data_IF_098443368642
#
_entry.id   IF_098443368642
#
_cell.length_a   1.000
_cell.length_b   1.000
_cell.length_c   1.000
_cell.angle_alpha   90.00
_cell.angle_beta   90.00
_cell.angle_gamma   90.00
#
_symmetry.space_group_name_H-M   'P 1'
#
loop_
_entity.id
_entity.type
_entity.pdbx_description
1 polymer ?
#
# COMPACT_ATOMS: atom_id res chain seq x y z
N UNK A 1 -38.53 -34.51 44.40
CA UNK A 1 -37.25 -34.49 43.63
C UNK A 1 -37.10 -32.94 43.70
N UNK A 2 -35.95 -32.34 44.89
CA UNK A 2 -34.64 -33.03 45.21
C UNK A 2 -33.99 -31.64 43.94
N UNK A 3 -33.27 -30.96 44.43
CA UNK A 3 -32.15 -29.69 44.06
C UNK A 3 -30.81 -30.55 43.67
N UNK A 4 -30.54 -29.96 42.71
CA UNK A 4 -29.06 -29.67 42.63
C UNK A 4 -28.59 -28.72 41.65
N UNK A 5 -28.34 -27.45 42.70
CA UNK A 5 -27.31 -26.34 42.38
C UNK A 5 -26.34 -26.26 41.03
N UNK A 6 -25.74 -24.93 40.86
CA UNK A 6 -24.35 -24.49 40.05
C UNK A 6 -23.18 -25.19 40.75
N UNK A 7 -22.33 -25.01 39.94
CA UNK A 7 -20.64 -25.27 40.76
C UNK A 7 -19.64 -24.97 39.92
N UNK A 8 -19.24 -23.82 40.18
CA UNK A 8 -17.58 -23.44 40.64
C UNK A 8 -16.95 -22.97 38.84
N UNK A 9 -16.58 -21.70 38.80
CA UNK A 9 -15.35 -21.21 38.01
C UNK A 9 -13.89 -21.49 38.74
N UNK A 10 -12.72 -20.77 38.45
CA UNK A 10 -12.11 -20.56 37.28
C UNK A 10 -10.42 -21.33 38.14
N UNK A 11 -9.68 -22.14 37.17
CA UNK A 11 -8.53 -22.26 37.49
C UNK A 11 -7.46 -21.24 36.38
N UNK A 12 -6.84 -20.31 37.69
CA UNK A 12 -5.42 -19.64 37.19
C UNK A 12 -4.35 -20.06 37.61
N UNK A 13 -2.99 -20.72 36.32
CA UNK A 13 -1.80 -20.30 37.15
C UNK A 13 -1.08 -20.25 35.84
N UNK A 14 -0.80 -19.17 35.18
CA UNK A 14 0.65 -18.38 35.71
C UNK A 14 1.82 -19.78 35.33
N UNK A 15 3.27 -19.23 34.45
CA UNK A 15 4.31 -18.72 34.32
C UNK A 15 4.90 -18.29 32.79
N UNK A 16 6.00 -17.37 33.05
CA UNK A 16 7.15 -16.95 31.57
C UNK A 16 7.77 -18.05 31.58
N UNK A 17 8.64 -17.96 30.23
CA UNK A 17 10.09 -18.94 30.30
C UNK A 17 10.79 -17.57 29.27
N UNK A 18 11.59 -16.86 29.01
CA UNK A 18 12.69 -16.24 28.83
C UNK A 18 13.72 -16.95 27.91
N UNK A 19 13.90 -17.06 26.65
CA UNK A 19 15.43 -17.18 26.11
C UNK A 19 16.01 -16.15 25.48
N UNK A 20 16.82 -15.30 25.63
CA UNK A 20 17.40 -14.49 24.58
C UNK A 20 18.37 -15.42 24.20
N UNK A 21 18.97 -15.31 22.65
CA UNK A 21 19.60 -15.57 21.74
C UNK A 21 20.59 -14.68 21.01
N UNK A 22 21.47 -14.19 21.67
CA UNK A 22 22.61 -13.03 21.43
C UNK A 22 23.36 -13.73 20.42
N UNK A 23 23.74 -12.89 18.83
CA UNK A 23 24.87 -13.44 18.37
C UNK A 23 25.55 -12.04 17.36
N UNK A 24 26.45 -11.41 18.02
CA UNK A 24 27.17 -10.48 17.60
C UNK A 24 27.26 -10.73 16.08
N UNK A 25 27.61 -9.35 15.52
CA UNK A 25 28.99 -9.09 14.65
C UNK A 25 29.26 -9.41 13.25
N UNK A 26 29.12 -8.21 12.20
CA UNK A 26 30.34 -7.58 11.13
C UNK A 26 30.01 -7.28 10.07
N UNK A 27 30.03 -6.02 10.22
CA UNK A 27 31.52 -5.36 9.58
C UNK A 27 31.30 -4.90 8.12
N UNK A 28 30.65 -3.59 7.42
CA UNK A 28 31.21 -3.37 6.51
C UNK A 28 30.96 -1.72 5.87
N UNK A 29 31.34 -0.81 6.17
CA UNK A 29 31.45 0.87 6.24
C UNK A 29 32.18 0.65 4.91
N UNK A 30 31.29 1.58 3.93
CA UNK A 30 31.33 2.12 2.82
C UNK A 30 30.39 2.66 2.22
N UNK A 31 30.49 4.06 1.00
CA UNK A 31 30.55 5.06 1.74
C UNK A 31 29.36 5.93 1.04
N UNK A 32 29.25 7.18 1.74
CA UNK A 32 27.96 8.07 1.41
C UNK A 32 27.73 8.78 0.00
N UNK A 33 26.56 8.15 -0.77
CA UNK A 33 26.41 8.64 -1.83
C UNK A 33 25.32 9.93 -1.81
N UNK A 34 25.85 11.23 -1.17
CA UNK A 34 24.73 12.28 -1.50
C UNK A 34 24.46 12.07 -2.68
N UNK A 35 22.98 11.62 -3.16
CA UNK A 35 21.91 12.05 -4.10
C UNK A 35 21.31 13.70 -3.80
N UNK A 36 22.19 14.05 -4.09
CA UNK A 36 21.79 15.58 -4.64
C UNK A 36 20.91 14.98 -6.01
N UNK A 37 20.03 16.00 -6.66
CA UNK A 37 19.21 15.88 -8.01
C UNK A 37 18.09 15.46 -8.28
N UNK A 38 16.87 16.01 -7.46
CA UNK A 38 15.67 15.87 -7.88
C UNK A 38 15.61 16.09 -9.58
N UNK A 39 16.56 15.18 -10.73
CA UNK A 39 16.68 15.27 -11.84
C UNK A 39 15.31 15.01 -12.59
N UNK A 40 14.05 15.78 -13.22
CA UNK A 40 13.41 15.38 -13.67
C UNK A 40 13.53 14.16 -14.71
N UNK A 41 13.11 12.83 -14.78
CA UNK A 41 14.02 12.34 -15.64
C UNK A 41 13.18 12.24 -16.84
N UNK A 42 13.75 12.24 -18.21
CA UNK A 42 12.58 12.93 -19.20
C UNK A 42 11.93 11.37 -19.92
N UNK A 43 11.04 12.00 -20.23
CA UNK A 43 9.72 11.06 -20.29
C UNK A 43 10.19 9.52 -21.44
N UNK A 44 11.15 10.19 -22.29
CA UNK A 44 11.86 8.67 -23.12
C UNK A 44 12.37 7.83 -22.49
N UNK A 45 12.50 8.11 -20.72
CA UNK A 45 13.48 7.18 -20.76
C UNK A 45 12.65 6.32 -19.47
N UNK A 46 10.94 6.60 -19.17
CA UNK A 46 10.02 5.54 -19.03
C UNK A 46 10.58 4.44 -19.46
N UNK A 47 11.01 3.05 -19.12
CA UNK A 47 11.06 2.16 -19.60
C UNK A 47 9.55 1.38 -18.74
N UNK A 48 8.39 1.60 -20.08
CA UNK A 48 7.10 0.38 -20.29
C UNK A 48 7.67 -0.37 -20.48
N UNK A 49 7.83 -1.61 -20.61
CA UNK A 49 8.99 -2.24 -21.88
C UNK A 49 8.75 -3.82 -20.44
N UNK A 50 8.67 -3.41 -19.40
CA UNK A 50 8.52 -4.55 -18.20
C UNK A 50 7.72 -4.53 -17.01
N UNK A 51 6.68 -5.18 -17.12
CA UNK A 51 6.27 -5.75 -15.70
C UNK A 51 7.08 -5.83 -14.47
N UNK A 52 8.00 -4.97 -14.34
CA UNK A 52 8.79 -5.66 -13.39
C UNK A 52 9.01 -4.57 -12.26
N UNK A 53 8.26 -3.44 -12.63
CA UNK A 53 8.01 -2.63 -11.40
C UNK A 53 7.86 -3.10 -10.13
N UNK A 54 6.87 -4.36 -10.22
CA UNK A 54 6.23 -5.14 -9.21
C UNK A 54 7.22 -5.32 -7.92
N UNK A 55 8.36 -6.13 -8.62
CA UNK A 55 9.82 -6.82 -7.81
C UNK A 55 10.54 -6.04 -7.60
N UNK A 56 10.67 -4.83 -7.67
CA UNK A 56 11.65 -3.93 -7.47
C UNK A 56 11.50 -2.84 -6.36
N UNK A 57 10.29 -2.21 -6.72
CA UNK A 57 9.51 -1.49 -5.49
C UNK A 57 9.48 -2.11 -4.59
N UNK A 58 8.54 -2.99 -4.44
CA UNK A 58 8.25 -3.47 -2.95
C UNK A 58 9.20 -4.40 -2.29
N UNK A 59 10.23 -4.99 -3.17
CA UNK A 59 11.61 -5.42 -1.89
C UNK A 59 12.59 -3.92 -1.78
N UNK A 60 12.61 -3.02 -2.67
CA UNK A 60 12.76 -1.91 -2.14
C UNK A 60 12.64 -0.98 -0.79
N UNK A 61 11.29 -0.75 -1.48
CA UNK A 61 10.56 -0.07 -0.35
C UNK A 61 10.28 -0.67 0.73
N UNK A 62 10.20 -2.38 1.17
CA UNK A 62 9.89 -3.24 2.26
C UNK A 62 8.10 -3.17 2.56
N UNK A 63 7.27 -3.18 0.99
CA UNK A 63 5.91 -2.93 1.36
C UNK A 63 5.65 -4.38 1.21
N UNK A 64 5.10 -4.69 2.50
CA UNK A 64 4.40 -5.78 2.76
C UNK A 64 3.30 -6.29 0.98
N UNK A 65 3.59 -7.38 0.63
CA UNK A 65 2.62 -7.97 -0.29
C UNK A 65 0.88 -7.76 0.17
N UNK A 66 0.78 -8.03 1.83
CA UNK A 66 -0.75 -7.45 1.61
C UNK A 66 -1.10 -6.40 1.99
N UNK A 67 -0.20 -5.31 2.24
CA UNK A 67 -0.49 -3.95 2.26
C UNK A 67 -0.36 -3.29 0.64
N UNK A 68 0.63 -3.73 0.02
CA UNK A 68 0.57 -4.01 -1.55
C UNK A 68 -1.24 -3.80 -2.23
N UNK A 69 -1.40 -5.44 -1.71
CA UNK A 69 -2.90 -5.96 -2.10
C UNK A 69 -4.27 -4.63 -1.83
N UNK A 70 -3.68 -4.03 -0.46
CA UNK A 70 -4.87 -3.35 -0.15
C UNK A 70 -4.65 -1.73 -1.10
N UNK A 71 -3.51 -1.33 -1.26
CA UNK A 71 -3.26 0.22 -2.06
C UNK A 71 -3.60 -0.20 -3.53
N UNK A 72 -3.73 -1.36 -4.09
CA UNK A 72 -3.88 -1.78 -5.55
C UNK A 72 -5.60 -2.06 -5.47
N UNK A 73 -6.30 -2.47 -4.65
CA UNK A 73 -7.79 -2.86 -4.21
C UNK A 73 -8.35 -1.39 -3.94
N UNK A 74 -8.02 -0.23 -3.39
CA UNK A 74 -8.44 1.12 -2.96
C UNK A 74 -8.14 1.95 -3.71
N UNK A 75 -7.23 2.20 -4.59
CA UNK A 75 -6.64 2.37 -6.04
C UNK A 75 -8.02 2.03 -7.02
N UNK A 76 -7.98 0.66 -7.12
CA UNK A 76 -8.96 0.30 -8.61
C UNK A 76 -10.49 1.33 -7.93
N UNK A 77 -10.96 0.65 -6.73
CA UNK A 77 -12.06 1.04 -6.44
C UNK A 77 -12.48 2.83 -6.28
N UNK A 78 -10.95 3.42 -6.18
CA UNK A 78 -11.04 5.23 -6.22
C UNK A 78 -11.20 5.51 -7.31
N UNK A 79 -10.88 4.98 -8.66
CA UNK A 79 -11.20 5.27 -10.04
C UNK A 79 -12.52 4.63 -10.52
N UNK A 80 -13.24 3.77 -9.68
CA UNK A 80 -14.44 3.57 -10.31
C UNK A 80 -15.37 4.10 -9.55
N UNK A 81 -15.64 4.57 -8.55
CA UNK A 81 -16.42 5.49 -7.72
C UNK A 81 -16.39 6.82 -7.26
N UNK A 82 -15.36 7.37 -7.37
CA UNK A 82 -14.92 8.79 -6.98
C UNK A 82 -16.03 9.45 -7.50
N UNK A 83 -16.90 10.10 -6.87
CA UNK A 83 -17.63 11.24 -7.63
C UNK A 83 -16.87 12.80 -7.18
N UNK A 84 -16.98 13.67 -7.70
CA UNK A 84 -17.12 14.58 -7.36
C UNK A 84 -17.90 15.31 -6.69
N UNK A 85 -18.31 16.70 -5.12
CA UNK A 85 -19.78 16.54 -4.82
C UNK A 85 -20.52 17.13 -6.00
N UNK A 86 -20.04 18.15 -6.77
CA UNK A 86 -21.33 18.31 -7.76
C UNK A 86 -21.91 17.73 -8.95
N UNK A 87 -21.22 16.52 -9.09
CA UNK A 87 -21.51 15.47 -10.50
C UNK A 87 -21.81 14.33 -9.64
N UNK A 88 -23.16 13.90 -10.19
CA UNK A 88 -23.88 12.41 -10.06
C UNK A 88 -23.07 11.37 -10.47
N UNK A 89 -22.50 11.65 -11.48
CA UNK A 89 -21.30 10.30 -11.84
C UNK A 89 -19.94 10.68 -11.48
N UNK A 90 -19.54 9.13 -11.69
CA UNK A 90 -18.09 8.85 -11.14
C UNK A 90 -16.98 9.62 -12.32
N UNK A 91 -16.06 10.10 -11.74
CA UNK A 91 -15.48 11.31 -12.43
C UNK A 91 -14.18 9.97 -13.44
N UNK A 92 -13.76 9.11 -13.46
CA UNK A 92 -12.28 8.47 -13.87
C UNK A 92 -12.93 7.64 -14.73
N UNK A 93 -14.56 6.88 -14.60
CA UNK A 93 -14.69 5.49 -15.76
C UNK A 93 -14.54 6.08 -16.89
N UNK A 94 -14.81 7.33 -17.24
CA UNK A 94 -14.99 8.05 -18.73
C UNK A 94 -13.61 8.37 -19.04
N UNK A 95 -12.88 8.71 -18.21
CA UNK A 95 -11.32 8.88 -18.45
C UNK A 95 -10.50 7.45 -18.98
N UNK A 96 -10.89 6.54 -17.95
CA UNK A 96 -10.38 5.30 -18.78
C UNK A 96 -10.85 4.60 -19.82
N UNK A 97 -12.01 5.11 -20.23
CA UNK A 97 -12.72 4.19 -21.35
C UNK A 97 -11.46 5.54 -22.64
N UNK A 98 -11.52 6.82 -22.44
CA UNK A 98 -11.01 7.61 -23.66
C UNK A 98 -9.26 6.76 -23.69
N UNK A 99 -8.75 7.01 -22.31
CA UNK A 99 -7.10 6.30 -22.22
C UNK A 99 -7.42 4.97 -22.90
N UNK A 100 -8.53 3.95 -23.37
CA UNK A 100 -8.79 2.72 -23.91
C UNK A 100 -9.01 2.96 -25.45
N UNK A 101 -9.19 3.68 -25.77
CA UNK A 101 -9.95 4.44 -27.13
C UNK A 101 -8.78 4.83 -27.43
N UNK A 102 -7.29 5.91 -27.15
CA UNK A 102 -6.80 6.81 -27.76
C UNK A 102 -5.35 5.65 -27.83
N UNK A 103 -5.56 4.46 -26.76
CA UNK A 103 -4.01 3.59 -26.79
C UNK A 103 -3.20 5.02 -25.82
N UNK A 104 -3.84 5.32 -24.79
CA UNK A 104 -2.74 6.00 -24.09
C UNK A 104 -2.38 5.30 -22.97
N UNK A 105 -1.06 5.33 -22.71
CA UNK A 105 -0.72 4.40 -21.57
C UNK A 105 -0.52 5.11 -19.90
N UNK A 106 -0.94 6.28 -19.97
CA UNK A 106 -0.89 6.95 -19.16
C UNK A 106 -2.77 7.95 -19.00
N UNK A 107 -2.85 8.09 -17.13
CA UNK A 107 -4.17 8.39 -16.92
C UNK A 107 -3.70 9.57 -15.60
N UNK A 108 -4.04 10.63 -15.84
CA UNK A 108 -4.06 11.85 -15.35
C UNK A 108 -5.45 11.51 -13.78
N UNK A 109 -4.46 11.92 -12.89
CA UNK A 109 -5.19 11.74 -11.70
C UNK A 109 -4.83 12.77 -10.32
N UNK A 110 -6.02 13.97 -10.11
CA UNK A 110 -5.72 14.68 -9.26
C UNK A 110 -5.43 14.14 -7.56
N UNK A 111 -4.33 14.27 -7.60
CA UNK A 111 -3.75 14.57 -5.82
C UNK A 111 -5.20 14.54 -5.04
N UNK A 112 -5.48 15.81 -5.32
CA UNK A 112 -6.80 16.51 -4.41
C UNK A 112 -7.70 15.05 -4.08
N UNK A 113 -8.17 14.74 -5.17
CA UNK A 113 -9.37 14.08 -5.04
C UNK A 113 -8.86 12.70 -4.64
N UNK A 114 -7.71 12.47 -4.25
CA UNK A 114 -7.24 11.07 -4.13
C UNK A 114 -7.27 11.13 -2.56
N UNK A 115 -6.21 11.98 -1.86
CA UNK A 115 -6.52 12.64 -0.94
C UNK A 115 -7.91 13.04 0.31
N UNK A 116 -8.86 13.41 -0.54
CA UNK A 116 -10.06 13.37 -0.36
C UNK A 116 -10.46 12.35 0.09
N UNK A 117 -10.84 11.62 -1.11
CA UNK A 117 -11.52 9.63 -0.93
C UNK A 117 -10.82 9.31 0.04
N UNK A 118 -9.42 8.91 0.15
CA UNK A 118 -8.96 8.39 1.22
C UNK A 118 -7.46 8.85 1.56
N UNK A 119 -7.21 9.24 2.51
CA UNK A 119 -5.81 10.34 3.17
C UNK A 119 -5.11 9.25 3.07
N UNK A 120 -5.44 8.06 3.64
CA UNK A 120 -3.80 7.00 3.63
C UNK A 120 -3.64 6.15 1.98
N UNK A 121 -4.41 6.85 1.40
CA UNK A 121 -4.17 6.37 -0.12
C UNK A 121 -2.86 7.50 -0.07
N UNK A 122 -3.41 8.81 -0.27
CA UNK A 122 -2.73 9.63 0.05
C UNK A 122 -1.29 9.93 0.15
N UNK A 123 -0.84 9.41 1.58
CA UNK A 123 0.31 9.42 2.20
C UNK A 123 1.35 7.98 1.92
N UNK A 124 0.58 6.84 1.13
CA UNK A 124 1.51 6.18 0.62
C UNK A 124 2.40 6.64 -1.11
#
# INVERSE_FOLDING_TARGET
GDASGPDATPARRVRRRTQEGDTERLSAASPGVALDEDEDIPEAYYDLGTEKLDETLSKGLGIDKRLEGKIKRCFQQFLLKYKVEETAEPKYPDALKKMAEEDQRHLDVSYVHLQTWSPQLAFW
#
